data_IF_437837893080
#
_entry.id   IF_437837893080
#
_cell.length_a   1.000
_cell.length_b   1.000
_cell.length_c   1.000
_cell.angle_alpha   90.00
_cell.angle_beta   90.00
_cell.angle_gamma   90.00
#
_symmetry.space_group_name_H-M   'P 1'
#
loop_
_entity.id
_entity.type
_entity.pdbx_description
1 polymer ?
#
# COMPACT_ATOMS: atom_id res chain seq x y z
N UNK A 1 11.46 -25.16 -13.60
CA UNK A 1 12.45 -23.64 -13.73
C UNK A 1 13.31 -23.61 -11.86
N UNK A 2 14.14 -24.22 -11.91
CA UNK A 2 15.15 -23.77 -10.67
C UNK A 2 15.43 -22.02 -10.80
N UNK A 3 14.41 -21.46 -9.89
CA UNK A 3 14.51 -19.76 -9.82
C UNK A 3 16.07 -19.65 -8.54
N UNK A 4 16.49 -20.43 -8.40
CA UNK A 4 17.89 -20.41 -6.78
C UNK A 4 18.65 -20.16 -8.41
N UNK A 5 18.88 -21.01 -9.47
CA UNK A 5 19.92 -21.27 -10.46
C UNK A 5 19.87 -20.54 -11.65
N UNK A 6 18.42 -19.77 -11.89
CA UNK A 6 18.04 -19.00 -12.81
C UNK A 6 18.83 -17.40 -12.39
N UNK A 7 18.19 -17.12 -10.53
CA UNK A 7 19.04 -15.61 -10.32
C UNK A 7 21.20 -15.72 -10.41
N UNK A 8 21.19 -16.84 -9.55
CA UNK A 8 22.75 -16.98 -9.94
C UNK A 8 23.21 -16.69 -11.09
N UNK A 9 22.72 -17.62 -12.50
CA UNK A 9 22.61 -17.23 -13.78
C UNK A 9 22.66 -15.64 -13.83
N UNK A 10 21.48 -15.12 -14.01
CA UNK A 10 21.38 -13.89 -14.02
C UNK A 10 22.24 -12.52 -13.78
N UNK A 11 22.81 -12.63 -12.99
CA UNK A 11 23.93 -12.55 -11.68
C UNK A 11 25.51 -12.54 -12.95
N UNK A 12 25.70 -13.44 -13.14
CA UNK A 12 26.92 -13.61 -13.40
C UNK A 12 26.64 -13.55 -15.26
N UNK A 13 25.70 -13.11 -15.14
CA UNK A 13 25.34 -13.00 -17.14
C UNK A 13 25.56 -11.58 -17.43
N UNK A 14 24.80 -11.13 -16.17
CA UNK A 14 25.18 -9.29 -16.39
C UNK A 14 26.47 -8.85 -17.28
N UNK A 15 25.92 -7.63 -18.04
CA UNK A 15 24.85 -7.05 -18.49
C UNK A 15 23.57 -7.30 -19.08
N UNK A 16 23.90 -8.81 -19.83
CA UNK A 16 22.52 -9.79 -20.39
C UNK A 16 21.41 -9.87 -19.55
N UNK A 17 20.02 -9.11 -19.71
CA UNK A 17 18.86 -9.35 -19.23
C UNK A 17 18.21 -10.84 -19.31
N UNK A 18 18.07 -11.66 -18.96
CA UNK A 18 17.09 -12.20 -18.75
C UNK A 18 16.58 -12.72 -17.54
N UNK A 19 14.68 -12.03 -18.42
CA UNK A 19 13.46 -11.88 -17.94
C UNK A 19 12.70 -13.07 -16.84
N UNK A 20 12.67 -12.94 -15.92
CA UNK A 20 12.39 -14.30 -14.93
C UNK A 20 10.51 -14.44 -15.84
N UNK A 21 9.72 -15.38 -14.82
CA UNK A 21 8.25 -15.54 -14.99
C UNK A 21 7.10 -14.46 -15.75
N UNK A 22 7.20 -13.95 -14.23
CA UNK A 22 6.16 -12.55 -13.87
C UNK A 22 6.59 -11.74 -15.25
N UNK A 23 8.38 -11.22 -14.80
CA UNK A 23 8.53 -10.11 -15.95
C UNK A 23 8.18 -10.79 -17.10
N UNK A 24 8.18 -11.61 -17.75
CA UNK A 24 7.44 -12.30 -19.28
C UNK A 24 6.82 -11.96 -19.45
N UNK A 25 5.47 -12.10 -18.87
CA UNK A 25 4.26 -12.36 -18.81
C UNK A 25 4.01 -10.73 -17.99
N UNK A 26 4.24 -9.67 -17.62
CA UNK A 26 4.19 -8.60 -17.66
C UNK A 26 4.58 -7.85 -19.04
N UNK A 27 5.36 -8.03 -19.54
CA UNK A 27 6.21 -7.60 -20.99
C UNK A 27 4.93 -8.30 -21.80
N UNK A 28 4.62 -9.16 -22.11
CA UNK A 28 3.68 -10.25 -23.07
C UNK A 28 1.95 -9.07 -22.53
N UNK A 29 1.46 -8.52 -21.37
CA UNK A 29 0.52 -7.79 -20.95
C UNK A 29 0.55 -6.49 -21.30
N UNK A 30 2.18 -5.78 -21.90
CA UNK A 30 2.49 -4.67 -21.97
C UNK A 30 1.96 -4.33 -23.70
N UNK A 31 2.30 -5.35 -24.26
CA UNK A 31 2.64 -5.66 -25.96
C UNK A 31 0.98 -5.68 -26.37
N UNK A 32 -0.01 -6.42 -25.51
CA UNK A 32 -1.40 -6.95 -25.91
C UNK A 32 -1.94 -5.54 -25.32
N UNK A 33 -1.64 -4.60 -24.70
CA UNK A 33 -2.40 -3.11 -24.45
C UNK A 33 -2.00 -1.99 -25.09
N UNK A 34 -0.91 -2.72 -26.09
CA UNK A 34 -0.47 -1.04 -26.49
C UNK A 34 -1.68 -0.26 -27.31
N UNK A 35 -1.44 0.87 -27.52
CA UNK A 35 -0.01 1.87 -26.85
C UNK A 35 -1.23 2.30 -25.63
N UNK A 36 -0.63 2.01 -24.54
CA UNK A 36 -1.19 2.00 -23.26
C UNK A 36 -0.37 3.09 -22.51
N UNK A 37 0.14 4.60 -21.86
CA UNK A 37 0.45 5.16 -20.78
C UNK A 37 -0.01 4.68 -19.36
N UNK A 38 1.42 3.90 -19.03
CA UNK A 38 1.26 3.15 -17.71
C UNK A 38 1.07 3.77 -16.58
N UNK A 39 1.17 5.32 -16.50
CA UNK A 39 1.74 6.24 -14.68
C UNK A 39 1.32 7.76 -15.81
N UNK A 40 0.72 8.32 -15.23
CA UNK A 40 0.34 9.96 -15.78
C UNK A 40 0.98 10.54 -14.51
N UNK A 41 2.13 11.34 -14.62
CA UNK A 41 2.52 12.35 -13.33
C UNK A 41 1.79 13.59 -13.49
N UNK A 42 1.85 13.97 -12.24
CA UNK A 42 0.93 15.22 -12.12
C UNK A 42 2.04 16.46 -12.38
N UNK A 43 1.67 17.60 -12.92
CA UNK A 43 2.35 18.96 -13.73
C UNK A 43 3.08 19.51 -12.42
N UNK A 44 4.38 19.89 -11.79
CA UNK A 44 4.66 20.60 -11.09
C UNK A 44 5.42 21.85 -11.55
N UNK A 45 5.60 22.95 -10.58
CA UNK A 45 5.34 24.24 -11.26
C UNK A 45 7.37 24.70 -10.20
N UNK A 46 7.97 25.15 -11.49
CA UNK A 46 9.43 24.90 -11.26
C UNK A 46 9.33 26.08 -9.87
N UNK A 47 10.15 25.91 -8.67
CA UNK A 47 10.56 26.24 -7.60
C UNK A 47 12.13 25.97 -7.06
N UNK A 48 13.19 27.03 -6.52
CA UNK A 48 14.14 26.93 -6.61
C UNK A 48 14.66 26.60 -5.44
N UNK A 49 13.63 25.87 -4.32
CA UNK A 49 13.39 25.67 -2.88
C UNK A 49 14.41 23.84 -3.09
N UNK A 50 15.54 24.36 -2.23
CA UNK A 50 16.61 22.88 -2.53
C UNK A 50 15.94 21.36 -1.96
N UNK A 51 14.76 21.88 -0.94
CA UNK A 51 14.30 20.26 -0.81
C UNK A 51 13.31 19.96 -1.24
N UNK A 52 12.10 20.69 -2.02
CA UNK A 52 11.69 20.87 -3.19
C UNK A 52 12.16 19.92 -4.01
N UNK A 53 13.44 20.47 -4.85
CA UNK A 53 14.27 19.86 -5.69
C UNK A 53 14.83 18.50 -5.07
N UNK A 54 15.13 18.11 -3.83
CA UNK A 54 15.82 16.39 -3.76
C UNK A 54 14.11 15.99 -3.67
N UNK A 55 13.06 16.48 -3.83
CA UNK A 55 11.88 15.40 -3.50
C UNK A 55 11.27 15.50 -5.01
N UNK A 56 11.57 16.20 -5.70
CA UNK A 56 11.20 16.30 -7.52
C UNK A 56 12.32 14.88 -7.98
N UNK A 57 13.71 15.11 -7.74
CA UNK A 57 14.56 14.25 -7.63
C UNK A 57 14.50 12.88 -7.55
N UNK A 58 13.56 12.50 -6.03
CA UNK A 58 13.35 11.06 -6.01
C UNK A 58 11.85 10.78 -6.87
N UNK A 59 10.76 11.62 -7.43
CA UNK A 59 10.05 11.25 -8.54
C UNK A 59 10.37 10.86 -10.06
N UNK A 60 11.78 11.49 -10.08
CA UNK A 60 12.31 11.20 -11.17
C UNK A 60 13.03 9.80 -11.55
N UNK A 61 13.71 9.44 -10.16
CA UNK A 61 14.26 8.32 -10.33
C UNK A 61 13.05 7.40 -10.49
N UNK A 62 12.01 7.35 -9.57
CA UNK A 62 11.43 6.29 -9.33
C UNK A 62 10.18 6.21 -10.49
N UNK A 63 9.96 7.33 -11.60
CA UNK A 63 9.56 7.64 -13.09
C UNK A 63 10.57 6.77 -13.72
N UNK A 64 11.81 6.68 -14.00
CA UNK A 64 12.66 6.24 -15.21
C UNK A 64 12.26 5.15 -14.85
N UNK A 65 12.28 4.32 -13.56
CA UNK A 65 12.12 2.71 -13.49
C UNK A 65 10.78 2.04 -13.66
N UNK A 66 9.60 3.13 -14.15
CA UNK A 66 8.64 2.32 -14.68
C UNK A 66 9.19 2.28 -16.39
N UNK A 67 8.40 0.86 -16.59
CA UNK A 67 7.07 -0.07 -16.32
C UNK A 67 7.88 -0.32 -15.14
N UNK A 68 9.06 -1.49 -15.93
CA UNK A 68 9.26 -2.88 -14.70
C UNK A 68 9.42 -2.91 -13.23
N UNK A 69 9.36 -1.32 -12.65
CA UNK A 69 10.01 -1.47 -11.24
C UNK A 69 8.71 -0.34 -10.54
N UNK A 70 7.68 -0.43 -10.47
CA UNK A 70 6.86 -0.16 -9.92
C UNK A 70 6.98 0.33 -8.05
N UNK A 71 7.82 -0.92 -7.89
CA UNK A 71 8.45 -1.17 -6.57
C UNK A 71 9.71 0.23 -6.20
N UNK A 72 9.80 0.39 -7.35
CA UNK A 72 10.74 1.87 -6.84
C UNK A 72 10.18 3.28 -6.63
N UNK A 73 9.59 3.41 -7.71
CA UNK A 73 8.34 4.53 -7.55
C UNK A 73 7.62 4.61 -6.70
N UNK A 74 7.56 3.26 -5.69
CA UNK A 74 6.84 3.26 -4.57
C UNK A 74 7.65 3.40 -3.02
N UNK A 75 9.02 3.15 -3.59
CA UNK A 75 10.21 3.50 -2.64
C UNK A 75 10.57 5.13 -2.10
N UNK A 76 10.42 5.34 -3.21
CA UNK A 76 10.57 6.98 -3.71
C UNK A 76 9.90 7.60 -3.14
N UNK A 77 8.39 7.45 -3.80
CA UNK A 77 7.58 8.31 -2.90
C UNK A 77 7.47 8.44 -1.86
N UNK A 78 7.70 6.91 -1.12
CA UNK A 78 7.86 7.03 0.66
C UNK A 78 8.73 7.49 1.37
N UNK A 79 9.97 7.82 0.31
CA UNK A 79 10.68 8.35 0.91
C UNK A 79 10.58 10.27 0.75
N UNK A 80 9.61 10.58 -0.30
CA UNK A 80 8.98 12.06 -0.07
C UNK A 80 8.00 12.25 0.86
N UNK A 81 7.44 11.13 1.33
CA UNK A 81 6.46 11.25 2.14
C UNK A 81 6.96 11.40 3.22
N UNK A 82 7.94 10.38 4.13
CA UNK A 82 9.16 10.71 4.57
C UNK A 82 9.78 12.05 5.27
N UNK A 83 9.98 12.26 4.15
CA UNK A 83 11.55 13.32 4.21
C UNK A 83 10.66 14.99 3.87
N UNK A 84 9.57 14.77 3.07
CA UNK A 84 8.59 16.11 2.87
C UNK A 84 7.78 16.28 4.06
N UNK A 85 7.38 15.55 5.12
CA UNK A 85 6.72 15.40 5.60
C UNK A 85 7.47 15.86 6.83
N UNK A 86 8.53 15.81 7.33
CA UNK A 86 9.30 15.45 8.62
C UNK A 86 9.47 17.09 9.24
N UNK A 87 8.91 18.09 8.49
CA UNK A 87 8.72 19.40 9.21
C UNK A 87 7.08 19.62 9.74
N UNK A 88 6.36 18.76 9.24
CA UNK A 88 5.12 18.78 9.23
C UNK A 88 5.10 18.08 10.43
N UNK A 89 5.50 17.21 11.17
CA UNK A 89 5.41 16.08 11.85
C UNK A 89 6.77 16.10 13.06
N UNK A 90 6.83 17.51 13.58
CA UNK A 90 8.12 17.74 14.36
C UNK A 90 8.75 16.42 15.67
N UNK A 91 9.90 15.94 15.46
CA UNK A 91 9.85 15.06 16.74
C UNK A 91 9.04 13.59 16.69
N UNK A 92 8.46 13.64 15.86
CA UNK A 92 7.54 12.21 15.55
C UNK A 92 7.77 11.16 14.68
N UNK A 93 8.35 11.48 13.87
CA UNK A 93 9.29 10.43 12.92
C UNK A 93 8.26 10.06 11.72
N UNK A 94 8.76 8.85 11.03
CA UNK A 94 8.50 8.42 9.83
C UNK A 94 6.47 7.61 10.70
N UNK A 95 6.73 7.08 11.78
CA UNK A 95 5.53 6.73 12.55
C UNK A 95 4.67 7.94 12.72
N UNK A 96 4.87 8.65 12.94
CA UNK A 96 4.03 10.11 13.43
C UNK A 96 3.99 10.38 11.93
N UNK A 97 4.56 10.76 11.07
CA UNK A 97 3.95 10.96 9.48
C UNK A 97 2.77 10.18 9.12
N UNK A 98 3.08 8.51 9.16
CA UNK A 98 2.17 7.75 8.68
C UNK A 98 0.78 7.86 9.40
N UNK A 99 0.70 7.71 10.67
CA UNK A 99 -0.44 7.78 11.39
C UNK A 99 -1.19 9.28 11.17
N UNK A 100 -0.73 10.51 11.37
CA UNK A 100 -1.14 12.22 11.00
C UNK A 100 -1.29 12.24 9.77
N UNK A 101 -0.72 11.94 8.58
CA UNK A 101 -0.76 12.43 7.26
C UNK A 101 -2.49 12.92 7.04
N UNK A 102 -2.94 11.74 7.14
CA UNK A 102 -4.26 11.59 6.63
C UNK A 102 -5.10 12.67 6.92
N UNK A 103 -4.88 13.03 8.64
CA UNK A 103 -5.84 14.12 9.29
C UNK A 103 -5.36 15.42 8.91
N UNK A 104 -4.09 16.04 8.15
CA UNK A 104 -3.66 17.05 7.67
C UNK A 104 -4.46 16.89 6.60
N UNK A 105 -4.42 16.21 5.51
CA UNK A 105 -4.72 16.38 4.69
C UNK A 105 -6.31 17.20 4.30
N UNK A 106 -7.00 16.35 5.19
CA UNK A 106 -8.36 15.96 5.14
C UNK A 106 -8.56 17.68 5.95
N UNK A 107 -8.13 17.96 7.03
CA UNK A 107 -8.23 19.36 7.59
C UNK A 107 -7.68 20.39 6.45
N UNK A 108 -6.89 20.15 5.83
CA UNK A 108 -6.62 20.85 4.25
C UNK A 108 -7.73 20.86 3.57
N UNK A 109 -7.96 19.81 3.06
CA UNK A 109 -9.04 20.03 1.93
C UNK A 109 -9.67 18.71 1.66
N UNK A 110 -11.10 18.77 2.76
CA UNK A 110 -11.68 17.65 3.33
C UNK A 110 -12.27 17.11 2.11
N UNK A 111 -13.33 17.67 1.22
CA UNK A 111 -13.97 16.99 -0.53
C UNK A 111 -13.29 16.21 -1.33
N UNK A 112 -12.05 16.99 -1.22
CA UNK A 112 -10.53 16.19 -2.36
C UNK A 112 -10.54 15.33 -1.59
N UNK A 113 -9.95 15.36 -0.36
CA UNK A 113 -8.89 14.18 0.50
C UNK A 113 -9.89 13.07 0.28
N UNK A 114 -10.97 13.10 1.30
CA UNK A 114 -12.32 11.86 1.33
C UNK A 114 -12.45 11.21 -0.21
N UNK A 115 -13.01 12.14 -1.53
CA UNK A 115 -12.77 11.56 -2.97
C UNK A 115 -11.34 10.81 -3.32
N UNK A 116 -10.25 10.94 -2.71
CA UNK A 116 -8.76 10.22 -3.18
C UNK A 116 -9.17 9.20 -2.24
N UNK A 117 -9.44 9.50 -0.80
CA UNK A 117 -8.98 8.09 -0.07
C UNK A 117 -10.25 6.95 -0.39
N UNK A 118 -11.50 7.64 -0.95
CA UNK A 118 -12.34 6.60 -1.36
C UNK A 118 -11.81 6.01 -2.62
N UNK A 119 -11.07 6.83 -3.67
CA UNK A 119 -11.22 6.31 -4.75
C UNK A 119 -10.07 5.46 -4.86
N UNK A 120 -8.91 5.04 -3.85
CA UNK A 120 -7.93 4.60 -3.57
C UNK A 120 -8.30 3.16 -2.74
N UNK A 121 -9.35 3.08 -1.77
CA UNK A 121 -9.36 1.80 -0.83
C UNK A 121 -10.42 1.22 -1.86
N UNK A 122 -11.73 1.87 -2.93
CA UNK A 122 -12.51 1.15 -3.76
C UNK A 122 -11.12 0.25 -4.37
N UNK A 123 -10.36 0.86 -5.22
CA UNK A 123 -9.55 0.44 -6.47
C UNK A 123 -8.37 -0.43 -5.81
N UNK A 124 -7.85 -0.60 -4.73
CA UNK A 124 -7.04 -1.48 -3.90
C UNK A 124 -7.40 -3.12 -4.18
N UNK A 125 -6.40 -3.86 -4.95
CA UNK A 125 -6.44 -5.11 -5.37
C UNK A 125 -6.82 -5.93 -3.93
N UNK A 126 -7.66 -6.93 -4.43
CA UNK A 126 -7.76 -7.93 -3.16
C UNK A 126 -6.14 -8.40 -2.65
N UNK A 127 -5.56 -8.64 -3.40
CA UNK A 127 -3.90 -9.18 -3.16
C UNK A 127 -3.47 -8.40 -2.46
N UNK A 128 -3.36 -7.39 -1.88
CA UNK A 128 -3.13 -6.16 -1.07
C UNK A 128 -3.43 -6.49 0.18
N UNK A 129 -4.95 -6.66 0.25
CA UNK A 129 -5.72 -6.88 1.16
C UNK A 129 -5.02 -8.12 1.68
N UNK A 130 -4.85 -8.98 1.13
CA UNK A 130 -4.44 -9.86 1.88
C UNK A 130 -2.71 -10.03 2.49
N UNK A 131 -2.36 -9.22 1.66
CA UNK A 131 -0.97 -9.07 2.19
C UNK A 131 -1.03 -8.58 3.78
N UNK A 132 -1.42 -7.57 3.98
CA UNK A 132 -2.24 -7.01 5.30
C UNK A 132 -2.55 -8.01 6.22
N UNK A 133 -3.97 -8.90 5.66
CA UNK A 133 -3.75 -9.27 6.39
C UNK A 133 -3.25 -10.65 6.59
N UNK A 134 -2.19 -11.61 5.89
CA UNK A 134 -0.78 -12.20 6.23
C UNK A 134 -0.25 -11.40 7.08
N UNK A 135 0.25 -10.31 7.23
CA UNK A 135 1.08 -9.63 8.02
C UNK A 135 0.58 -9.70 9.06
N UNK A 136 -0.51 -9.00 9.67
CA UNK A 136 -0.91 -9.70 10.81
C UNK A 136 -1.21 -10.55 11.10
N UNK A 137 -1.47 -11.83 10.51
CA UNK A 137 -1.69 -13.29 11.13
C UNK A 137 -0.01 -13.66 11.65
N UNK A 138 0.44 -13.51 10.47
CA UNK A 138 2.26 -14.04 11.03
C UNK A 138 2.79 -13.28 11.95
N UNK A 139 2.17 -11.60 12.48
CA UNK A 139 2.57 -11.27 13.53
C UNK A 139 2.29 -11.66 14.78
N UNK A 140 0.87 -12.07 14.88
CA UNK A 140 0.85 -12.64 15.85
C UNK A 140 0.76 -13.76 16.23
N UNK A 141 1.35 -14.51 15.25
CA UNK A 141 1.65 -15.83 15.30
C UNK A 141 3.48 -15.99 16.29
N UNK A 142 3.76 -14.68 15.96
CA UNK A 142 5.33 -14.69 16.47
C UNK A 142 5.54 -15.17 14.75
N UNK A 143 5.89 -15.51 14.13
CA UNK A 143 6.13 -15.88 12.91
C UNK A 143 7.62 -15.10 12.02
N UNK A 144 7.71 -13.79 12.68
CA UNK A 144 9.10 -13.60 12.19
C UNK A 144 9.85 -12.51 12.74
N UNK A 145 10.85 -12.09 12.17
CA UNK A 145 11.81 -11.22 13.91
C UNK A 145 10.84 -9.87 14.15
N UNK A 146 10.36 -9.16 13.47
CA UNK A 146 9.52 -7.88 13.41
C UNK A 146 7.93 -7.84 13.74
N UNK A 147 7.68 -9.73 14.39
CA UNK A 147 6.19 -9.42 15.15
C UNK A 147 5.50 -8.46 15.74
N UNK A 148 6.77 -8.13 16.94
CA UNK A 148 6.14 -6.64 18.29
C UNK A 148 5.71 -5.79 17.68
N UNK A 149 6.90 -5.05 16.83
CA UNK A 149 6.81 -4.16 16.09
C UNK A 149 4.84 -3.90 15.01
N UNK A 150 4.65 -4.65 14.05
CA UNK A 150 3.60 -5.08 13.45
C UNK A 150 2.44 -5.00 14.21
N UNK A 151 2.80 -6.28 15.47
CA UNK A 151 1.25 -6.31 16.53
C UNK A 151 0.90 -4.78 17.25
N UNK A 152 2.23 -4.26 17.44
CA UNK A 152 1.33 -2.65 18.30
C UNK A 152 0.80 -2.14 17.69
N UNK A 153 1.42 -1.72 16.11
CA UNK A 153 1.14 -1.03 15.01
C UNK A 153 -0.83 -1.25 14.67
N UNK A 154 -0.62 -2.42 14.63
CA UNK A 154 -2.39 -2.92 14.05
C UNK A 154 -2.78 -2.95 15.39
N UNK A 155 -2.95 -3.39 16.58
CA UNK A 155 -3.59 -2.71 17.99
C UNK A 155 -3.86 -1.42 18.09
N UNK A 156 -2.69 -0.50 17.75
CA UNK A 156 -3.33 0.66 18.18
C UNK A 156 -3.84 1.38 16.99
N UNK A 157 -3.94 1.01 15.91
CA UNK A 157 -5.07 1.02 14.61
C UNK A 157 -5.96 0.62 14.79
N UNK A 158 -6.62 -0.65 15.40
CA UNK A 158 -7.84 -0.90 15.62
C UNK A 158 -8.49 -0.93 16.51
N UNK A 159 -7.77 -0.35 17.83
CA UNK A 159 -7.71 -0.25 18.85
C UNK A 159 -8.03 -1.87 20.26
N UNK A 160 -7.32 -1.90 21.69
CA UNK A 160 -7.79 -3.13 22.09
C UNK A 160 -8.76 -3.72 21.82
N UNK A 161 -9.92 -3.84 22.08
CA UNK A 161 -11.16 -4.57 22.04
C UNK A 161 -11.69 -4.81 20.72
N UNK A 162 -11.43 -3.83 19.20
CA UNK A 162 -11.72 -4.68 17.98
C UNK A 162 -9.83 -5.54 17.84
N UNK A 163 -9.01 -5.37 17.91
CA UNK A 163 -7.66 -6.27 17.75
C UNK A 163 -8.21 -7.38 18.63
N UNK A 164 -8.61 -7.43 19.25
CA UNK A 164 -9.03 -8.30 20.31
C UNK A 164 -9.44 -9.72 19.47
N UNK A 165 -11.34 -8.55 18.96
CA UNK A 165 -11.92 -9.49 18.30
C UNK A 165 -11.57 -9.88 16.90
N UNK A 166 -10.90 -9.16 16.40
CA UNK A 166 -10.43 -9.69 14.77
C UNK A 166 -9.38 -10.69 14.63
N UNK A 167 -8.26 -10.92 16.05
CA UNK A 167 -7.47 -11.96 16.22
C UNK A 167 -7.97 -12.81 16.53
N UNK A 168 -9.44 -13.47 17.72
CA UNK A 168 -10.04 -14.16 17.93
C UNK A 168 -10.84 -14.94 16.53
N UNK A 169 -11.59 -13.73 15.99
CA UNK A 169 -12.17 -14.56 14.63
C UNK A 169 -11.34 -14.73 13.47
N UNK A 170 -10.33 -14.20 13.17
CA UNK A 170 -9.75 -14.48 12.17
C UNK A 170 -8.14 -15.42 12.32
N UNK A 171 -7.85 -15.51 13.70
CA UNK A 171 -6.27 -16.05 14.01
C UNK A 171 -7.03 -17.39 14.65
N UNK A 172 -7.60 -17.27 15.66
CA UNK A 172 -7.50 -18.26 16.75
C UNK A 172 -8.75 -19.13 16.03
N UNK A 173 -9.76 -18.17 15.74
CA UNK A 173 -11.16 -19.11 15.19
C UNK A 173 -10.93 -19.97 13.96
N UNK A 174 -9.91 -19.39 13.11
CA UNK A 174 -9.73 -20.16 12.34
C UNK A 174 -8.37 -21.30 12.43
N UNK A 175 -8.37 -21.36 13.48
CA UNK A 175 -7.05 -22.58 13.79
C UNK A 175 -5.92 -22.62 13.71
N UNK A 176 -5.07 -20.87 13.65
CA UNK A 176 -3.97 -21.04 13.08
C UNK A 176 -3.22 -20.98 14.64
N UNK A 177 -1.80 -21.92 14.36
CA UNK A 177 -0.76 -21.89 15.20
C UNK A 177 0.30 -22.06 15.03
N UNK A 178 1.39 -21.48 15.74
CA UNK A 178 2.65 -21.43 14.88
C UNK A 178 3.51 -22.74 14.23
N UNK A 179 2.81 -23.93 14.53
CA UNK A 179 2.77 -25.43 14.19
C UNK A 179 1.68 -25.37 13.04
N UNK A 180 0.79 -24.98 12.85
CA UNK A 180 0.38 -24.67 11.36
C UNK A 180 0.20 -23.54 10.69
N UNK A 181 0.51 -24.36 9.33
CA UNK A 181 0.82 -23.12 8.59
C UNK A 181 -0.45 -22.31 8.05
N UNK A 182 -0.21 -21.00 7.84
CA UNK A 182 -1.30 -20.18 7.86
C UNK A 182 -2.44 -20.12 6.10
N UNK A 183 -3.38 -20.77 6.37
CA UNK A 183 -4.30 -21.57 5.34
C UNK A 183 -4.63 -20.45 4.30
N UNK A 184 -4.15 -20.53 3.07
CA UNK A 184 -4.83 -19.69 2.09
C UNK A 184 -6.46 -18.78 2.71
N UNK A 185 -7.26 -19.69 2.87
CA UNK A 185 -8.40 -19.48 3.35
C UNK A 185 -8.71 -18.41 4.64
N UNK A 186 -8.15 -18.53 5.62
CA UNK A 186 -8.08 -17.72 6.65
C UNK A 186 -7.59 -16.49 6.14
N UNK A 187 -6.77 -16.05 5.23
CA UNK A 187 -6.31 -15.03 5.24
C UNK A 187 -7.02 -14.32 3.92
N UNK A 188 -7.86 -14.95 3.10
CA UNK A 188 -9.12 -14.58 2.09
C UNK A 188 -9.98 -14.06 2.82
N UNK A 189 -10.69 -14.69 4.03
CA UNK A 189 -11.48 -14.18 5.13
C UNK A 189 -11.10 -13.06 5.58
N UNK A 190 -10.15 -12.86 6.33
CA UNK A 190 -9.67 -11.61 7.05
C UNK A 190 -9.61 -10.54 6.17
N UNK A 191 -8.48 -10.48 4.59
CA UNK A 191 -8.78 -9.76 3.70
C UNK A 191 -10.47 -9.19 3.11
N UNK A 192 -11.09 -10.45 3.09
CA UNK A 192 -12.27 -9.63 2.17
C UNK A 192 -13.35 -8.91 3.85
N UNK A 193 -12.87 -9.07 5.06
CA UNK A 193 -13.29 -8.72 6.31
C UNK A 193 -12.12 -6.87 6.30
N UNK A 194 -10.95 -7.02 5.43
CA UNK A 194 -10.36 -5.76 5.67
C UNK A 194 -10.53 -4.76 4.36
N UNK A 195 -10.87 -5.45 3.42
CA UNK A 195 -11.75 -4.74 2.42
C UNK A 195 -12.92 -3.92 2.33
N UNK A 196 -14.21 -4.58 3.19
CA UNK A 196 -15.12 -4.27 3.47
C UNK A 196 -15.06 -2.88 4.80
N UNK A 197 -14.04 -3.49 5.83
CA UNK A 197 -13.72 -2.04 6.89
C UNK A 197 -13.08 -0.95 6.10
N UNK A 198 -11.77 -1.11 5.18
CA UNK A 198 -11.20 0.34 4.52
C UNK A 198 -12.18 0.65 3.68
N UNK A 199 -13.46 0.24 3.21
CA UNK A 199 -14.14 0.83 2.60
C UNK A 199 -15.20 1.97 3.07
N UNK A 200 -15.08 1.63 4.24
CA UNK A 200 -15.93 2.93 5.29
C UNK A 200 -17.62 2.58 5.07
N UNK A 201 -17.77 1.62 4.36
CA UNK A 201 -19.47 1.37 3.96
C UNK A 201 -20.18 0.16 4.40
N UNK A 202 -21.26 0.90 4.97
CA UNK A 202 -22.45 0.29 5.71
C UNK A 202 -22.45 -1.52 5.08
N UNK A 203 -22.71 -2.62 5.75
CA UNK A 203 -22.60 -3.53 5.61
C UNK A 203 -24.34 -3.66 5.47
N UNK A 204 -24.43 -4.24 4.52
CA UNK A 204 -26.00 -4.63 4.00
C UNK A 204 -26.20 -5.46 5.06
N UNK A 205 -25.47 -6.97 5.45
CA UNK A 205 -25.67 -7.52 6.32
C UNK A 205 -25.61 -7.25 7.59
N UNK A 206 -26.34 -7.57 8.47
CA UNK A 206 -26.31 -7.57 9.94
C UNK A 206 -24.94 -8.35 10.44
N UNK A 207 -24.26 -9.00 11.36
CA UNK A 207 -23.48 -9.87 12.18
C UNK A 207 -23.94 -10.01 13.32
N UNK A 208 -24.85 -11.30 13.37
CA UNK A 208 -25.77 -11.54 14.55
C UNK A 208 -25.01 -12.28 15.82
N UNK A 209 -24.09 -12.50 15.19
CA UNK A 209 -22.85 -12.81 16.68
C UNK A 209 -22.12 -12.11 17.53
N UNK A 210 -23.07 -12.13 18.59
CA UNK A 210 -22.68 -11.45 19.82
C UNK A 210 -21.48 -11.24 20.15
N UNK A 211 -20.59 -11.80 19.89
CA UNK A 211 -18.95 -12.51 20.28
C UNK A 211 -18.21 -11.20 19.32
N UNK A 212 -18.82 -10.77 18.35
CA UNK A 212 -17.95 -10.22 16.94
C UNK A 212 -18.32 -8.73 17.23
N UNK A 213 -19.27 -7.95 18.03
CA UNK A 213 -19.78 -6.85 17.63
C UNK A 213 -19.18 -5.43 17.36
N UNK A 214 -17.38 -5.44 17.83
CA UNK A 214 -16.57 -4.45 17.06
C UNK A 214 -16.07 -4.68 16.09
N UNK A 215 -16.38 -5.85 15.35
CA UNK A 215 -16.07 -6.30 13.74
C UNK A 215 -17.64 -6.04 12.86
N UNK A 216 -18.99 -5.86 13.17
CA UNK A 216 -19.89 -5.46 13.21
C UNK A 216 -20.03 -4.19 11.74
N UNK A 217 -20.00 -4.55 10.74
CA UNK A 217 -19.97 -3.28 9.72
C UNK A 217 -21.26 -2.43 9.18
N UNK A 218 -22.00 -2.97 9.69
CA UNK A 218 -23.84 -3.06 10.10
C UNK A 218 -23.90 -1.63 11.40
N UNK A 219 -22.77 -1.75 11.84
CA UNK A 219 -22.91 -0.75 13.13
C UNK A 219 -22.12 0.31 12.61
N UNK A 220 -22.93 1.66 12.45
CA UNK A 220 -22.09 2.68 11.89
C UNK A 220 -20.86 3.55 13.06
N UNK A 221 -21.05 3.26 14.46
CA UNK A 221 -19.65 3.23 14.81
C UNK A 221 -18.88 2.54 14.46
N UNK A 222 -18.73 1.04 13.99
CA UNK A 222 -17.47 0.41 13.56
C UNK A 222 -16.83 1.00 12.22
N UNK A 223 -17.48 2.06 12.04
CA UNK A 223 -17.04 2.88 10.67
C UNK A 223 -15.69 3.49 10.37
N UNK A 224 -15.06 3.22 9.72
CA UNK A 224 -13.65 4.32 9.65
C UNK A 224 -14.00 5.10 8.90
N UNK A 225 -13.66 6.45 10.00
CA UNK A 225 -13.89 7.94 8.70
C UNK A 225 -12.35 8.09 7.64
N UNK A 226 -12.48 8.63 7.08
CA UNK A 226 -11.33 8.84 5.92
C UNK A 226 -10.12 9.20 6.64
N UNK A 227 -9.76 9.71 7.49
CA UNK A 227 -9.01 10.14 8.14
C UNK A 227 -8.08 8.26 8.91
N UNK A 228 -8.76 7.94 9.81
CA UNK A 228 -8.66 6.08 9.77
C UNK A 228 -8.32 5.10 8.59
N UNK A 229 -9.37 6.28 7.35
CA UNK A 229 -9.06 4.96 6.16
C UNK A 229 -7.64 5.63 5.40
N UNK A 230 -7.11 6.32 5.33
CA UNK A 230 -5.79 7.28 5.12
C UNK A 230 -4.12 6.25 6.25
N UNK A 231 -4.92 5.96 7.16
CA UNK A 231 -4.26 5.61 8.07
C UNK A 231 -4.30 4.53 8.15
N UNK A 232 -5.02 3.38 7.36
CA UNK A 232 -5.01 2.48 6.96
C UNK A 232 -3.88 1.94 6.27
N UNK A 233 -4.03 2.93 4.67
CA UNK A 233 -3.23 3.30 3.65
C UNK A 233 -1.84 3.34 3.97
N UNK A 234 -1.25 4.29 4.60
CA UNK A 234 -0.40 4.66 4.74
C UNK A 234 0.53 3.73 6.24
N UNK A 235 -0.22 3.22 7.25
CA UNK A 235 0.56 2.59 8.54
C UNK A 235 0.24 0.78 8.06
N UNK A 236 -0.67 0.77 7.74
CA UNK A 236 -0.73 -0.41 7.77
C UNK A 236 -0.51 -1.49 6.63
N UNK A 237 -0.61 -0.83 5.33
CA UNK A 237 -0.02 -1.35 4.00
C UNK A 237 1.44 -0.47 3.57
N UNK A 238 1.44 0.78 3.11
CA UNK A 238 2.50 1.34 2.89
C UNK A 238 3.94 0.97 3.83
N UNK A 239 3.84 1.68 5.16
CA UNK A 239 4.82 0.91 6.43
C UNK A 239 5.28 -0.08 6.33
N UNK A 240 4.42 -1.34 6.25
CA UNK A 240 4.94 -2.39 6.52
C UNK A 240 5.73 -2.69 5.18
N UNK A 241 4.88 -2.61 3.74
CA UNK A 241 6.05 -2.77 2.73
C UNK A 241 6.76 -2.56 2.70
N UNK A 242 7.32 -0.74 2.98
CA UNK A 242 8.74 -0.05 2.95
C UNK A 242 9.03 -0.91 4.13
N UNK A 243 8.85 -1.31 5.16
CA UNK A 243 9.97 -1.92 6.40
C UNK A 243 10.32 -3.41 5.74
N UNK A 244 9.69 -4.28 5.27
CA UNK A 244 9.77 -5.66 5.13
C UNK A 244 11.06 -5.28 3.67
N UNK A 245 11.17 -4.16 2.80
CA UNK A 245 12.19 -4.03 1.83
C UNK A 245 13.30 -3.40 2.11
N UNK A 246 12.93 -2.72 3.24
CA UNK A 246 14.11 -2.10 4.16
C UNK A 246 15.10 -3.08 4.73
N UNK A 247 14.47 -3.96 5.41
CA UNK A 247 15.11 -4.65 6.34
C UNK A 247 15.63 -5.86 5.91
N UNK A 248 15.52 -5.89 4.12
CA UNK A 248 15.80 -7.31 3.63
C UNK A 248 15.89 -8.25 3.38
N UNK A 249 14.28 -8.35 4.16
CA UNK A 249 13.29 -9.44 4.68
C UNK A 249 12.70 -10.35 2.99
N UNK A 250 12.48 -9.26 1.97
CA UNK A 250 11.84 -10.02 0.62
C UNK A 250 12.68 -10.18 0.11
N UNK A 251 12.52 -11.36 -0.80
CA UNK A 251 13.42 -11.36 -2.25
C UNK A 251 12.66 -10.69 -3.14
N UNK A 252 13.80 -10.59 -4.19
CA UNK A 252 13.18 -9.00 -5.06
C UNK A 252 11.71 -9.74 -5.80
N UNK A 253 10.63 -8.68 -5.72
CA UNK A 253 9.49 -9.25 -5.81
C UNK A 253 9.05 -9.59 -6.98
N UNK A 254 9.35 -9.26 -8.23
CA UNK A 254 9.10 -9.67 -9.56
C UNK A 254 10.66 -11.48 -9.84
N UNK A 255 11.42 -11.68 -9.37
CA UNK A 255 12.38 -12.71 -9.55
C UNK A 255 12.50 -13.50 -8.80
N UNK A 256 10.96 -14.51 -8.90
CA UNK A 256 10.54 -15.27 -7.46
C UNK A 256 9.68 -16.13 -8.29
N UNK A 257 9.71 -17.27 -7.81
CA UNK A 257 9.03 -18.91 -8.31
C UNK A 257 7.52 -18.35 -7.88
N UNK A 258 7.17 -17.23 -6.98
CA UNK A 258 5.88 -17.06 -6.71
C UNK A 258 5.22 -15.41 -7.20
N UNK A 259 5.95 -15.19 -7.78
CA UNK A 259 6.03 -13.73 -8.50
C UNK A 259 4.68 -13.97 -9.73
N UNK A 260 3.25 -13.23 -9.94
CA UNK A 260 2.78 -13.15 -10.91
C UNK A 260 2.28 -11.45 -11.32
N UNK A 261 1.42 -11.15 -12.41
CA UNK A 261 0.97 -10.33 -12.45
C UNK A 261 0.08 -9.60 -11.35
N UNK A 262 -0.82 -10.43 -10.68
CA UNK A 262 -1.07 -9.71 -9.61
C UNK A 262 -0.04 -8.70 -8.47
N UNK A 263 1.28 -9.78 -8.23
CA UNK A 263 1.59 -8.69 -7.85
C UNK A 263 2.45 -7.39 -8.53
N UNK A 264 2.29 -6.89 -9.98
CA UNK A 264 2.30 -5.61 -10.35
C UNK A 264 1.55 -5.21 -10.48
N UNK A 265 0.17 -5.91 -10.21
CA UNK A 265 -1.18 -4.71 -10.03
C UNK A 265 -1.19 -4.26 -8.54
N UNK A 266 0.00 -4.92 -7.57
CA UNK A 266 -0.46 -4.63 -6.17
C UNK A 266 0.55 -3.55 -5.98
N UNK A 267 1.98 -3.67 -6.74
CA UNK A 267 2.77 -2.44 -6.66
C UNK A 267 2.62 -1.34 -7.62
N UNK A 268 1.78 -1.37 -8.68
CA UNK A 268 0.92 -0.48 -9.67
C UNK A 268 -0.02 0.46 -8.90
N UNK A 269 -0.64 -0.37 -7.77
CA UNK A 269 -1.10 0.37 -7.28
C UNK A 269 -0.67 0.98 -5.88
N UNK A 270 0.16 0.33 -4.99
CA UNK A 270 1.24 0.82 -4.03
C UNK A 270 1.75 2.34 -4.38
N UNK A 271 2.36 1.70 -5.55
CA UNK A 271 3.03 3.12 -6.57
C UNK A 271 2.39 4.50 -6.62
N UNK A 272 1.15 4.14 -7.11
CA UNK A 272 0.53 5.38 -7.34
C UNK A 272 -0.33 6.00 -5.79
N UNK A 273 -0.66 4.69 -4.97
CA UNK A 273 -1.16 5.60 -3.73
C UNK A 273 -0.26 5.92 -3.10
N UNK A 274 1.20 5.75 -3.18
CA UNK A 274 2.40 6.74 -2.25
C UNK A 274 2.13 8.20 -3.29
N UNK A 275 2.45 8.00 -4.37
CA UNK A 275 2.62 8.86 -5.38
C UNK A 275 1.65 10.27 -5.23
N UNK A 276 -0.19 9.80 -4.63
CA UNK A 276 -0.81 10.58 -4.67
C UNK A 276 -0.33 11.44 -2.82
N UNK A 277 -0.18 10.82 -1.94
CA UNK A 277 -0.19 10.74 -0.71
C UNK A 277 1.39 12.03 -0.70
N UNK A 278 2.39 11.48 -1.44
CA UNK A 278 3.37 12.13 -1.30
C UNK A 278 3.19 13.56 -2.15
N UNK A 279 2.60 13.83 -3.26
CA UNK A 279 1.75 14.87 -3.77
C UNK A 279 1.09 15.73 -2.90
N UNK A 280 0.42 15.09 -1.89
CA UNK A 280 -0.63 15.68 -0.65
C UNK A 280 0.42 16.41 0.14
N UNK A 281 1.71 15.69 0.53
CA UNK A 281 2.73 16.02 0.65
C UNK A 281 3.67 17.80 0.38
N UNK A 282 3.85 17.54 -1.16
CA UNK A 282 3.93 18.60 -1.49
C UNK A 282 3.34 19.81 -1.11
N UNK A 283 1.90 19.44 -1.71
CA UNK A 283 0.82 20.67 -1.37
C UNK A 283 0.59 21.68 0.25
N UNK A 284 0.79 20.36 1.05
CA UNK A 284 0.87 20.78 2.00
C UNK A 284 2.14 21.77 2.60
N UNK A 285 3.11 21.62 2.13
CA UNK A 285 4.37 22.33 1.85
C UNK A 285 4.44 23.71 0.98
N UNK A 286 3.57 23.88 0.24
CA UNK A 286 2.94 24.74 -0.29
C UNK A 286 4.05 24.70 -1.95
N UNK A 287 4.44 23.17 -2.05
CA UNK A 287 5.37 23.45 -3.20
C UNK A 287 4.95 22.77 -4.25
N UNK A 288 5.68 23.28 -5.58
CA UNK A 288 5.35 22.55 -6.74
C UNK A 288 4.39 23.19 -7.22
N UNK A 289 3.55 24.27 -6.42
CA UNK A 289 2.51 25.00 -7.09
C UNK A 289 1.10 23.90 -6.96
N UNK A 290 1.13 22.08 -6.74
CA UNK A 290 -0.09 21.60 -7.10
C UNK A 290 -1.09 21.65 -5.51
N UNK A 291 -2.48 21.42 -6.65
CA UNK A 291 -3.50 21.71 -5.65
C UNK A 291 -4.51 20.13 -5.63
N UNK A 292 -5.13 20.04 -4.32
CA UNK A 292 -5.76 18.61 -3.98
C UNK A 292 -6.27 18.31 -5.13
N UNK A 293 -7.79 19.58 -6.17
CA UNK A 293 -7.99 18.69 -7.64
C UNK A 293 -7.10 18.42 -8.69
N UNK A 294 -5.95 19.16 -8.39
CA UNK A 294 -4.63 17.92 -9.20
C UNK A 294 -4.60 16.87 -9.06
N UNK A 295 -4.59 16.76 -7.44
CA UNK A 295 -3.93 15.55 -7.29
C UNK A 295 -4.79 14.38 -7.16
N UNK A 296 -6.51 15.16 -7.33
CA UNK A 296 -7.54 14.06 -7.68
C UNK A 296 -7.45 13.51 -8.64
N UNK A 297 -7.44 14.31 -9.62
CA UNK A 297 -7.57 13.83 -11.22
C UNK A 297 -6.46 13.36 -11.49
N UNK A 298 -4.86 13.25 -10.75
CA UNK A 298 -4.00 12.58 -11.25
C UNK A 298 -3.84 11.23 -10.65
N UNK A 299 -4.74 11.37 -9.41
CA UNK A 299 -4.88 9.98 -8.92
C UNK A 299 -5.83 9.48 -9.75
N UNK A 300 -7.09 9.86 -10.31
CA UNK A 300 -8.41 8.57 -10.74
C UNK A 300 -7.61 8.67 -12.38
N UNK A 301 -7.02 9.57 -12.93
CA UNK A 301 -6.04 8.54 -13.86
C UNK A 301 -5.18 7.46 -13.74
N UNK A 302 -4.91 7.77 -12.70
CA UNK A 302 -4.09 6.70 -12.53
C UNK A 302 -4.46 5.31 -12.12
N UNK A 303 -5.40 5.65 -11.20
CA UNK A 303 -6.40 4.26 -11.08
C UNK A 303 -7.03 3.53 -12.54
N UNK A 304 -7.37 4.33 -13.06
CA UNK A 304 -8.18 3.87 -14.42
C UNK A 304 -7.00 3.45 -15.99
N UNK A 305 -6.05 3.82 -15.70
CA UNK A 305 -4.96 3.41 -16.30
C UNK A 305 -4.56 2.02 -15.65
N UNK A 306 -4.28 1.77 -14.00
CA UNK A 306 -4.41 0.39 -13.87
C UNK A 306 -5.19 -0.50 -13.92
N UNK A 307 -6.63 0.08 -13.99
CA UNK A 307 -7.53 -0.65 -14.09
C UNK A 307 -7.76 -1.33 -15.82
N UNK A 308 -7.50 -0.59 -17.08
CA UNK A 308 -7.23 -0.67 -18.15
C UNK A 308 -6.58 -1.54 -18.38
N UNK A 309 -5.47 -1.93 -17.52
CA UNK A 309 -4.01 -2.96 -18.18
C UNK A 309 -4.42 -4.05 -17.34
N UNK A 310 -4.88 -4.19 -15.87
CA UNK A 310 -4.88 -5.14 -15.06
C UNK A 310 -6.05 -6.25 -15.16
N UNK A 311 -7.59 -5.09 -15.81
CA UNK A 311 -8.44 -5.71 -16.27
C UNK A 311 -8.62 -6.07 -17.60
#
# INVERSE_FOLDING_TARGET
MDFKKERVNSHNDWPQITLFKAERKFHELLEKKRPVKLFQQAKLRHEDNPDYQKMVGHFLNGLEALPERPDYLFDHCFTVIDRGASSLFPGKGITGIVNGLGNRLIAHSSTEWESIIDSLTRAMPLSSYRYVAKNICEAQLGCNAYSGPIVERVRKFFEPARYHQFIEKFVFGAGLTTSKPISHEAVQQAANFLKLYASGSLATKRTCAPAFRKLDMSDSSNLLSPAQRAHFLLSLYAFIARNERAHGELLSPFRTSKADLKRYESYYFLATMTYTFALGVLELRGWGGITSAEIRECCTRNLAVQEALFR
#
